data_IF_296765315083
#
_entry.id   IF_296765315083
#
_cell.length_a   1.000
_cell.length_b   1.000
_cell.length_c   1.000
_cell.angle_alpha   90.00
_cell.angle_beta   90.00
_cell.angle_gamma   90.00
#
_symmetry.space_group_name_H-M   'P 1'
#
loop_
_entity.id
_entity.type
_entity.pdbx_description
1 polymer ?
#
# COMPACT_ATOMS: atom_id res chain seq x y z
N UNK A 1 3.95 11.03 -11.87
CA UNK A 1 5.12 12.19 -12.02
C UNK A 1 5.15 13.49 -12.52
N UNK A 2 4.35 13.97 -13.32
CA UNK A 2 4.02 15.14 -13.56
C UNK A 2 3.38 16.43 -12.10
N UNK A 3 2.80 15.77 -11.51
CA UNK A 3 1.80 16.14 -10.11
C UNK A 3 2.82 16.38 -9.43
N UNK A 4 4.02 15.63 -8.95
CA UNK A 4 4.79 15.24 -7.93
C UNK A 4 6.29 16.12 -8.74
N UNK A 5 6.64 16.52 -9.46
CA UNK A 5 7.32 17.47 -10.63
C UNK A 5 6.98 18.80 -10.19
N UNK A 6 5.76 18.43 -10.43
CA UNK A 6 4.96 20.19 -9.89
C UNK A 6 5.28 20.75 -8.73
N UNK A 7 4.82 19.69 -7.75
CA UNK A 7 4.80 20.47 -6.63
C UNK A 7 6.16 20.87 -6.03
N UNK A 8 7.26 19.86 -6.38
CA UNK A 8 8.63 20.15 -6.33
C UNK A 8 9.41 21.55 -6.91
N UNK A 9 9.33 22.01 -8.05
CA UNK A 9 8.92 22.59 -8.64
C UNK A 9 8.52 24.23 -8.42
N UNK A 10 7.08 24.00 -8.06
CA UNK A 10 6.78 25.39 -6.84
C UNK A 10 7.41 25.79 -5.39
N UNK A 11 7.59 24.13 -4.88
CA UNK A 11 8.46 24.64 -3.51
C UNK A 11 9.83 24.78 -3.64
N UNK A 12 10.68 24.99 -4.79
CA UNK A 12 11.73 25.59 -5.19
C UNK A 12 11.84 27.06 -5.62
N UNK A 13 10.49 27.36 -6.44
CA UNK A 13 10.61 28.69 -6.96
C UNK A 13 10.28 29.44 -5.16
N UNK A 14 9.56 28.64 -4.70
CA UNK A 14 9.08 29.88 -3.29
C UNK A 14 10.62 29.74 -2.74
N UNK A 15 10.84 28.85 -2.27
CA UNK A 15 12.12 29.05 -1.68
C UNK A 15 13.29 29.96 -2.09
N UNK A 16 13.15 29.87 -3.54
CA UNK A 16 14.22 30.44 -4.36
C UNK A 16 14.08 32.32 -4.42
N UNK A 17 12.57 32.42 -4.34
CA UNK A 17 12.05 33.75 -3.90
C UNK A 17 12.33 34.46 -2.93
N UNK A 18 12.00 33.54 -1.77
CA UNK A 18 12.28 33.80 -0.32
C UNK A 18 13.51 34.22 0.00
N UNK A 19 14.41 33.65 -0.66
CA UNK A 19 16.11 33.56 -0.17
C UNK A 19 16.60 34.90 -0.91
N UNK A 20 15.66 35.33 -1.89
CA UNK A 20 16.24 36.40 -2.51
C UNK A 20 15.77 37.84 -2.09
N UNK A 21 14.78 36.92 -1.34
CA UNK A 21 13.81 38.81 -0.61
C UNK A 21 14.82 38.86 0.58
N UNK A 22 15.35 38.02 1.67
CA UNK A 22 15.54 37.81 2.91
C UNK A 22 16.06 38.96 3.73
N UNK A 23 15.96 39.96 3.27
CA UNK A 23 17.03 40.96 4.23
C UNK A 23 15.74 42.21 3.60
N UNK A 24 14.86 42.08 2.64
CA UNK A 24 13.80 43.17 2.32
C UNK A 24 12.44 42.96 2.77
N UNK A 25 12.40 41.25 3.51
CA UNK A 25 10.74 41.03 3.95
C UNK A 25 10.87 41.11 5.38
N UNK A 26 9.97 41.88 5.73
CA UNK A 26 9.79 41.56 7.36
C UNK A 26 9.05 39.58 7.35
N UNK A 27 8.77 39.76 8.82
CA UNK A 27 8.35 38.15 9.29
C UNK A 27 7.17 37.54 8.74
N UNK A 28 6.19 38.88 8.62
CA UNK A 28 5.02 38.98 8.58
C UNK A 28 4.68 38.27 6.75
N UNK A 29 5.39 39.06 6.34
CA UNK A 29 5.16 39.23 4.56
C UNK A 29 6.23 37.28 4.55
N UNK A 30 7.50 37.23 4.76
CA UNK A 30 7.86 36.21 4.72
C UNK A 30 6.37 34.71 4.83
N UNK A 31 5.81 34.35 5.78
CA UNK A 31 5.43 33.86 6.05
C UNK A 31 3.63 34.19 5.68
N UNK A 32 2.84 35.03 5.22
CA UNK A 32 2.52 35.09 4.24
C UNK A 32 2.50 34.25 3.00
N UNK A 33 3.74 34.69 2.31
CA UNK A 33 4.04 34.48 0.81
C UNK A 33 4.03 32.82 0.97
N UNK A 34 4.74 32.11 2.20
CA UNK A 34 5.20 30.66 2.13
C UNK A 34 3.47 30.09 2.92
N UNK A 35 2.70 30.73 3.12
CA UNK A 35 1.14 29.77 3.47
C UNK A 35 0.76 30.26 1.98
N UNK A 36 0.82 31.22 1.10
CA UNK A 36 0.12 31.39 -0.09
C UNK A 36 0.95 30.12 -0.97
N UNK A 37 2.27 29.77 -1.35
CA UNK A 37 2.72 28.70 -1.84
C UNK A 37 2.61 27.17 -1.19
N UNK A 38 2.27 27.18 0.18
CA UNK A 38 1.78 26.04 0.86
C UNK A 38 0.06 25.62 0.06
N UNK A 39 -0.64 26.27 -0.11
CA UNK A 39 -1.81 26.39 -0.63
C UNK A 39 -2.23 25.91 -2.31
N UNK A 40 -0.61 26.84 -2.92
CA UNK A 40 -1.01 26.22 -4.08
C UNK A 40 -0.32 24.40 -4.49
N UNK A 41 0.55 24.50 -3.40
CA UNK A 41 1.15 23.03 -3.70
C UNK A 41 -0.39 21.87 -2.83
N UNK A 42 -1.09 22.20 -1.79
CA UNK A 42 -1.93 21.78 -1.41
C UNK A 42 -3.02 20.98 -2.42
N UNK A 43 -3.09 22.50 -3.33
CA UNK A 43 -4.24 22.26 -4.64
C UNK A 43 -3.82 21.18 -5.47
N UNK A 44 -2.76 21.46 -5.74
CA UNK A 44 -2.33 20.53 -6.91
C UNK A 44 -1.73 18.73 -6.02
N UNK A 45 -1.69 18.59 -4.90
CA UNK A 45 -1.75 17.41 -4.22
C UNK A 45 -3.36 16.94 -4.09
N UNK A 46 -4.31 17.43 -4.01
CA UNK A 46 -5.29 17.22 -3.73
C UNK A 46 -6.28 16.60 -5.03
N UNK A 47 -6.03 17.68 -6.21
CA UNK A 47 -6.49 17.44 -7.41
C UNK A 47 -5.28 15.96 -7.50
N UNK A 48 -4.07 15.55 -7.30
CA UNK A 48 -3.96 14.40 -8.04
C UNK A 48 -4.67 13.32 -7.32
N UNK A 49 -4.63 13.49 -5.84
CA UNK A 49 -5.70 12.46 -4.77
C UNK A 49 -6.99 11.94 -4.96
N UNK A 50 -7.51 13.63 -5.73
CA UNK A 50 -8.63 13.22 -6.44
C UNK A 50 -8.82 12.54 -7.78
N UNK A 51 -8.03 12.36 -8.67
CA UNK A 51 -7.73 11.98 -10.08
C UNK A 51 -8.07 10.73 -9.78
N UNK A 52 -6.71 10.35 -8.66
CA UNK A 52 -6.33 8.81 -8.35
C UNK A 52 -7.35 7.94 -7.71
N UNK A 53 -8.38 8.64 -6.59
CA UNK A 53 -9.80 7.82 -5.88
C UNK A 53 -10.57 8.20 -7.26
N UNK A 54 -10.76 9.20 -7.53
CA UNK A 54 -11.73 9.29 -9.05
C UNK A 54 -12.52 7.93 -10.15
N UNK A 55 -11.07 7.95 -10.64
CA UNK A 55 -10.55 6.59 -10.91
C UNK A 55 -11.12 5.08 -10.74
N UNK A 56 -10.53 5.10 -9.23
CA UNK A 56 -10.52 3.57 -8.92
C UNK A 56 -11.84 3.61 -8.34
N UNK A 57 -12.32 4.91 -7.87
CA UNK A 57 -14.23 4.98 -7.59
C UNK A 57 -14.92 4.78 -8.92
N UNK A 58 -14.69 5.20 -9.83
CA UNK A 58 -15.35 4.51 -11.47
C UNK A 58 -15.44 3.33 -11.70
N UNK A 59 -14.10 3.36 -11.85
CA UNK A 59 -13.81 1.92 -12.61
C UNK A 59 -14.24 0.49 -11.37
N UNK A 60 -14.71 0.67 -10.11
CA UNK A 60 -14.97 0.07 -8.99
C UNK A 60 -16.25 -0.24 -8.86
N UNK A 61 -16.79 0.83 -8.47
CA UNK A 61 -18.32 0.89 -7.95
C UNK A 61 -19.19 1.71 -9.09
N UNK A 62 -19.32 2.19 -9.74
CA UNK A 62 -20.00 2.43 -10.34
C UNK A 62 -20.17 1.69 -12.03
N UNK A 63 -21.51 0.44 -11.52
CA UNK A 63 -21.68 -0.04 -12.65
C UNK A 63 -21.81 -0.05 -14.44
N UNK A 64 -21.79 1.51 -14.31
CA UNK A 64 -21.51 1.89 -15.74
C UNK A 64 -20.52 2.01 -16.41
N UNK A 65 -19.29 1.65 -15.44
CA UNK A 65 -17.95 1.48 -16.11
C UNK A 65 -17.80 -0.02 -16.82
N UNK A 66 -18.79 -1.18 -16.24
CA UNK A 66 -18.93 -2.33 -16.71
C UNK A 66 -19.34 -2.56 -18.33
N UNK A 67 -20.83 -1.57 -18.66
CA UNK A 67 -21.21 -1.43 -19.43
C UNK A 67 -20.61 -0.64 -20.90
N UNK A 68 -19.70 -0.25 -20.44
CA UNK A 68 -18.82 0.81 -21.27
C UNK A 68 -17.65 -0.41 -21.72
N UNK A 69 -17.70 -1.45 -21.42
CA UNK A 69 -16.48 -2.78 -21.79
C UNK A 69 -15.37 -2.07 -20.79
N UNK A 70 -15.10 -1.64 -20.22
CA UNK A 70 -14.19 -0.96 -19.25
C UNK A 70 -13.96 -2.14 -18.53
N UNK A 71 -13.31 -2.96 -18.21
CA UNK A 71 -12.03 -3.96 -17.19
C UNK A 71 -11.54 -3.36 -15.96
N UNK A 72 -12.06 -3.73 -14.98
CA UNK A 72 -10.89 -3.36 -13.86
C UNK A 72 -10.01 -4.10 -13.85
N UNK A 73 -9.14 -3.07 -14.01
CA UNK A 73 -7.52 -3.70 -14.35
C UNK A 73 -7.28 -3.91 -12.66
N UNK A 74 -6.31 -5.11 -12.82
CA UNK A 74 -5.77 -6.08 -11.94
C UNK A 74 -4.73 -5.40 -10.67
N UNK A 75 -5.12 -4.96 -9.62
CA UNK A 75 -4.34 -4.26 -8.44
C UNK A 75 -5.02 -3.23 -8.42
N UNK A 76 -5.41 -2.52 -9.43
CA UNK A 76 -6.07 -1.05 -9.26
C UNK A 76 -6.15 -0.63 -7.69
N UNK A 77 -6.65 -1.18 -6.35
CA UNK A 77 -6.35 -0.37 -5.61
C UNK A 77 -5.20 -0.15 -5.28
N UNK A 78 -4.22 -0.96 -5.12
CA UNK A 78 -2.62 -1.23 -4.96
C UNK A 78 -2.04 0.24 -5.70
N UNK A 79 -2.16 -0.06 -7.10
CA UNK A 79 -1.69 1.08 -7.71
C UNK A 79 -2.09 2.47 -7.28
N UNK A 80 -3.22 2.40 -6.86
CA UNK A 80 -3.85 3.70 -6.06
C UNK A 80 -3.37 4.22 -4.49
N UNK A 81 -3.25 3.42 -3.54
CA UNK A 81 -2.86 3.26 -2.35
C UNK A 81 -1.37 3.74 -2.54
N UNK A 82 -0.17 3.16 -3.84
CA UNK A 82 1.06 3.64 -3.99
C UNK A 82 1.53 5.02 -4.60
N UNK A 83 0.50 4.88 -5.39
CA UNK A 83 0.66 6.55 -6.33
C UNK A 83 0.39 7.54 -5.47
N UNK A 84 -0.44 7.53 -4.34
CA UNK A 84 -1.28 8.25 -3.73
C UNK A 84 -0.20 8.86 -2.66
N UNK A 85 0.83 7.71 -2.17
CA UNK A 85 1.77 7.76 -0.91
C UNK A 85 2.80 8.27 -1.39
N UNK A 86 3.22 8.27 -3.02
CA UNK A 86 4.17 8.52 -3.34
C UNK A 86 4.47 10.46 -3.52
N UNK A 87 2.93 10.85 -3.72
CA UNK A 87 2.22 11.70 -3.82
C UNK A 87 2.53 12.84 -2.94
N UNK A 88 1.81 12.16 -2.12
CA UNK A 88 1.82 13.02 -0.26
C UNK A 88 3.59 12.94 0.27
N UNK A 89 4.19 11.93 0.18
CA UNK A 89 5.45 11.82 0.35
C UNK A 89 6.45 12.82 -0.18
N UNK A 90 6.49 13.09 -1.41
CA UNK A 90 6.95 14.26 -2.43
C UNK A 90 6.57 15.48 -1.67
N UNK A 91 4.99 15.83 -1.68
CA UNK A 91 4.50 17.06 -0.74
C UNK A 91 5.12 17.45 0.38
N UNK A 92 4.79 16.07 1.47
CA UNK A 92 5.87 15.77 2.51
C UNK A 92 7.65 16.06 2.25
N UNK A 93 8.08 16.67 1.70
CA UNK A 93 8.91 16.50 1.02
C UNK A 93 10.19 15.56 2.27
N UNK A 94 9.71 14.77 1.87
CA UNK A 94 10.42 13.28 2.44
C UNK A 94 11.25 12.53 1.44
N UNK A 95 10.67 12.92 0.37
CA UNK A 95 11.09 12.25 -0.61
C UNK A 95 11.20 12.99 -2.37
N UNK A 96 12.21 13.03 -2.82
CA UNK A 96 12.19 14.02 -4.29
C UNK A 96 12.04 13.43 -5.04
N UNK A 97 11.08 13.98 -6.22
CA UNK A 97 10.15 13.60 -7.02
C UNK A 97 11.09 13.04 -8.04
N UNK A 98 10.85 11.44 -8.52
CA UNK A 98 11.83 10.96 -9.77
C UNK A 98 11.24 11.55 -10.88
N UNK A 99 12.34 11.61 -11.84
CA UNK A 99 11.79 12.53 -12.79
C UNK A 99 11.47 11.54 -14.59
N UNK A 100 12.00 10.07 -14.17
CA UNK A 100 11.55 9.28 -14.82
C UNK A 100 10.68 8.89 -14.69
N UNK A 101 9.38 8.55 -15.70
CA UNK A 101 8.42 8.18 -15.73
C UNK A 101 8.63 6.64 -15.14
N UNK A 102 9.36 5.64 -16.17
CA UNK A 102 9.66 3.98 -15.96
C UNK A 102 9.57 3.38 -14.58
N UNK A 103 10.56 4.52 -14.29
CA UNK A 103 11.13 4.19 -12.92
C UNK A 103 9.95 4.61 -11.61
N UNK A 104 8.97 5.38 -11.67
CA UNK A 104 7.65 5.85 -11.48
C UNK A 104 7.03 4.63 -11.32
N UNK A 105 6.47 4.41 -12.91
CA UNK A 105 5.59 3.42 -13.28
C UNK A 105 6.21 1.80 -13.13
N UNK A 106 7.43 1.90 -12.56
CA UNK A 106 8.37 0.01 -12.19
C UNK A 106 7.67 -0.01 -10.93
N UNK A 107 7.49 1.42 -10.06
CA UNK A 107 7.55 1.25 -8.54
C UNK A 107 5.63 0.81 -8.35
N UNK A 108 5.24 1.51 -9.03
CA UNK A 108 3.60 1.27 -8.84
C UNK A 108 3.24 -0.21 -9.08
N UNK A 109 3.52 -0.39 -9.90
CA UNK A 109 3.28 -1.53 -11.09
C UNK A 109 3.80 -2.83 -10.17
N UNK A 110 5.02 -2.96 -9.73
CA UNK A 110 5.86 -3.76 -9.24
C UNK A 110 5.26 -5.15 -8.87
N UNK A 111 5.39 -5.98 -9.74
CA UNK A 111 4.53 -7.63 -10.21
C UNK A 111 4.45 -8.12 -8.83
N UNK A 112 5.04 -8.50 -8.34
CA UNK A 112 4.80 -9.67 -7.00
C UNK A 112 3.65 -8.83 -6.37
N UNK A 113 3.32 -7.79 -5.76
CA UNK A 113 2.72 -6.89 -4.98
C UNK A 113 1.26 -6.56 -5.50
N UNK A 114 1.18 -6.64 -7.12
CA UNK A 114 0.14 -6.15 -7.56
C UNK A 114 -1.43 -6.88 -6.99
N UNK A 115 -1.50 -7.88 -6.91
CA UNK A 115 -2.92 -9.21 -6.41
C UNK A 115 -2.98 -8.69 -5.10
N UNK A 116 -1.73 -8.71 -4.05
CA UNK A 116 -1.69 -9.22 -2.95
C UNK A 116 -0.26 -8.96 -2.27
N UNK A 117 0.20 -7.51 -1.61
CA UNK A 117 0.99 -7.68 -1.32
C UNK A 117 1.00 -6.50 -0.06
N UNK A 118 2.62 -6.23 0.55
CA UNK A 118 2.50 -5.59 1.72
C UNK A 118 2.60 -4.16 0.58
N UNK A 119 1.65 -2.81 1.20
CA UNK A 119 1.93 -1.39 0.72
C UNK A 119 3.32 -1.04 0.81
N UNK A 120 3.55 -1.05 0.02
CA UNK A 120 5.03 -0.30 -0.10
C UNK A 120 5.35 1.34 0.24
N UNK A 121 5.85 1.57 0.47
CA UNK A 121 6.82 3.25 0.86
C UNK A 121 7.40 3.70 -0.49
N UNK A 122 7.46 4.76 -0.69
CA UNK A 122 8.47 4.78 -1.91
C UNK A 122 9.98 4.78 -1.59
N UNK A 123 10.53 5.65 -0.34
CA UNK A 123 11.67 5.56 0.11
C UNK A 123 12.23 3.75 0.38
N UNK A 124 11.66 3.10 0.82
CA UNK A 124 12.05 2.00 1.01
C UNK A 124 12.23 0.66 -0.20
N UNK A 125 11.10 0.92 -1.21
CA UNK A 125 11.29 -0.07 -2.24
C UNK A 125 11.85 0.57 -3.51
N UNK A 126 12.23 1.63 -3.83
CA UNK A 126 12.42 2.43 -4.69
C UNK A 126 13.70 2.33 -4.98
N UNK A 127 14.18 2.60 -4.24
CA UNK A 127 15.93 2.34 -4.60
C UNK A 127 16.46 0.72 -4.95
N UNK A 128 16.00 -0.33 -3.87
CA UNK A 128 15.89 -1.58 -4.20
C UNK A 128 16.13 -1.88 -5.61
N UNK A 129 14.60 -1.41 -6.10
CA UNK A 129 14.02 -1.48 -7.85
C UNK A 129 14.88 -0.69 -8.71
N UNK A 130 15.75 -0.05 -7.73
CA UNK A 130 16.32 1.01 -9.28
C UNK A 130 18.16 0.35 -8.90
N UNK A 131 18.01 -0.23 -8.22
CA UNK A 131 19.91 -1.32 -7.90
C UNK A 131 19.50 -2.40 -8.83
N UNK A 132 20.80 -2.93 -9.43
CA UNK A 132 21.25 -4.04 -9.89
C UNK A 132 21.14 -5.15 -9.13
N UNK A 133 20.59 -6.18 -8.99
CA UNK A 133 20.20 -7.23 -8.36
C UNK A 133 20.83 -8.28 -8.74
N UNK A 134 22.15 -8.73 -8.21
CA UNK A 134 22.82 -10.17 -9.54
C UNK A 134 21.90 -11.38 -8.42
N UNK A 135 21.52 -12.49 -9.37
CA UNK A 135 21.37 -13.87 -9.24
C UNK A 135 21.81 -14.31 -7.99
N UNK A 136 21.48 -14.20 -6.56
CA UNK A 136 22.32 -15.29 -5.86
C UNK A 136 21.60 -16.69 -5.07
N UNK A 137 22.10 -17.70 -5.19
CA UNK A 137 21.60 -19.13 -4.91
C UNK A 137 20.78 -18.94 -3.55
N UNK A 138 21.60 -18.17 -2.48
CA UNK A 138 20.64 -17.54 -1.21
C UNK A 138 19.28 -17.24 -1.24
N UNK A 139 19.28 -16.04 -1.98
CA UNK A 139 18.13 -15.60 -2.43
C UNK A 139 17.09 -16.57 -3.12
N UNK A 140 17.29 -17.27 -3.94
CA UNK A 140 16.41 -18.28 -4.18
C UNK A 140 15.66 -19.30 -3.42
N UNK A 141 16.86 -19.82 -2.55
CA UNK A 141 16.25 -21.01 -1.72
C UNK A 141 15.65 -19.80 -0.83
N UNK A 142 16.08 -18.89 -0.01
CA UNK A 142 15.47 -17.99 0.86
C UNK A 142 13.84 -17.67 0.49
N UNK A 143 13.44 -17.17 -0.81
CA UNK A 143 12.64 -17.05 -1.14
C UNK A 143 11.45 -18.24 -1.85
N UNK A 144 12.54 -19.58 -2.31
CA UNK A 144 11.34 -20.70 -2.62
C UNK A 144 10.92 -21.02 -1.15
N UNK A 145 11.35 -20.91 -0.40
CA UNK A 145 11.06 -21.43 1.36
C UNK A 145 10.22 -20.66 1.55
N UNK A 146 9.73 -19.32 1.47
CA UNK A 146 8.90 -18.57 1.74
C UNK A 146 7.38 -18.70 1.10
N UNK A 147 8.00 -18.81 -0.27
CA UNK A 147 7.10 -19.22 -1.41
C UNK A 147 6.07 -20.64 -0.89
N UNK A 148 7.33 -21.53 -0.50
CA UNK A 148 6.53 -22.56 -0.25
C UNK A 148 5.75 -22.74 1.04
N UNK A 149 6.13 -21.68 1.87
CA UNK A 149 5.13 -22.04 3.26
C UNK A 149 4.43 -21.32 3.26
N UNK A 150 3.95 -19.52 2.35
CA UNK A 150 3.08 -19.41 1.65
C UNK A 150 1.83 -20.13 1.01
N UNK A 151 2.35 -20.97 0.02
CA UNK A 151 1.51 -22.41 -0.41
C UNK A 151 1.02 -22.84 0.30
N UNK A 152 1.90 -23.48 1.55
CA UNK A 152 1.53 -24.60 2.25
C UNK A 152 0.12 -23.70 2.99
N UNK A 153 0.24 -22.66 3.13
CA UNK A 153 -0.77 -21.77 4.42
C UNK A 153 -1.89 -21.82 3.51
N UNK A 154 -2.17 -21.37 1.90
CA UNK A 154 -3.09 -21.08 1.24
C UNK A 154 -3.61 -22.52 0.85
N UNK A 155 -3.09 -23.58 -0.03
CA UNK A 155 -3.72 -24.92 -0.08
C UNK A 155 -3.88 -25.79 0.68
N UNK A 156 -3.10 -25.97 1.76
CA UNK A 156 -3.75 -27.13 2.54
C UNK A 156 -4.35 -26.42 4.33
N UNK A 157 -4.12 -25.34 4.63
CA UNK A 157 -4.93 -24.84 5.43
C UNK A 157 -6.23 -23.81 5.36
N UNK A 158 -5.73 -22.86 4.35
CA UNK A 158 -7.59 -21.79 3.90
C UNK A 158 -8.20 -22.71 3.18
N UNK A 159 -7.74 -23.11 1.65
CA UNK A 159 -8.62 -23.65 1.18
C UNK A 159 -9.46 -24.86 1.42
N UNK A 160 -8.24 -25.09 2.51
CA UNK A 160 -8.88 -26.83 2.97
C UNK A 160 -10.36 -26.40 4.14
N UNK A 161 -9.97 -25.45 4.98
CA UNK A 161 -10.65 -24.85 6.20
C UNK A 161 -12.18 -23.96 5.24
N UNK A 162 -12.17 -23.58 3.87
CA UNK A 162 -12.99 -22.71 3.04
C UNK A 162 -14.45 -24.33 3.01
N UNK A 163 -13.73 -25.41 2.53
CA UNK A 163 -14.76 -25.82 2.40
C UNK A 163 -15.84 -26.94 4.18
N UNK A 164 -15.29 -27.16 5.37
CA UNK A 164 -15.75 -26.72 6.79
C UNK A 164 -16.80 -25.79 6.77
N UNK A 165 -16.08 -24.55 6.38
CA UNK A 165 -16.84 -22.88 6.88
C UNK A 165 -17.90 -23.27 5.89
N UNK A 166 -18.28 -23.40 4.60
CA UNK A 166 -19.36 -23.23 3.48
C UNK A 166 -19.98 -24.47 3.64
N UNK A 167 -20.10 -25.86 4.20
CA UNK A 167 -20.80 -26.44 4.94
C UNK A 167 -21.49 -26.25 5.59
N UNK A 168 -21.26 -25.34 6.73
CA UNK A 168 -22.41 -25.13 8.22
C UNK A 168 -22.72 -23.81 7.57
N UNK A 169 -22.66 -22.76 7.46
CA UNK A 169 -22.51 -21.51 6.84
C UNK A 169 -23.69 -21.16 5.85
N UNK A 170 -23.95 -22.47 4.85
CA UNK A 170 -24.94 -22.77 3.79
C UNK A 170 -25.96 -23.10 4.37
N UNK A 171 -26.48 -23.64 5.44
CA UNK A 171 -27.21 -24.03 6.69
C UNK A 171 -27.10 -23.93 7.60
N UNK A 172 -27.28 -22.52 8.38
CA UNK A 172 -26.73 -22.07 9.78
C UNK A 172 -27.86 -22.84 10.62
N UNK A 173 -29.00 -22.72 10.21
CA UNK A 173 -29.88 -23.26 10.90
C UNK A 173 -29.96 -24.61 11.42
N UNK A 174 -29.49 -25.87 10.55
CA UNK A 174 -29.16 -27.21 10.86
C UNK A 174 -28.54 -27.70 11.60
N UNK A 175 -27.74 -26.33 12.50
CA UNK A 175 -26.81 -26.75 13.11
C UNK A 175 -26.56 -26.41 14.48
N UNK A 176 -26.70 -26.85 15.77
CA UNK A 176 -26.35 -26.11 17.08
C UNK A 176 -25.65 -25.07 16.94
N UNK A 177 -25.62 -23.81 17.93
CA UNK A 177 -25.21 -22.64 18.21
C UNK A 177 -23.24 -23.12 18.31
N UNK A 178 -23.33 -23.79 18.93
CA UNK A 178 -21.75 -25.10 19.23
C UNK A 178 -20.98 -24.97 17.55
N UNK A 179 -21.45 -25.69 16.87
CA UNK A 179 -20.86 -25.65 15.59
C UNK A 179 -20.63 -24.66 14.76
N UNK A 180 -21.87 -23.50 14.76
CA UNK A 180 -21.40 -22.54 14.48
C UNK A 180 -20.47 -21.43 15.16
N UNK A 181 -20.11 -21.82 16.14
CA UNK A 181 -18.90 -20.93 17.30
C UNK A 181 -17.85 -21.21 16.18
N UNK A 182 -17.87 -22.96 16.85
CA UNK A 182 -16.70 -23.54 16.20
C UNK A 182 -16.17 -23.20 14.70
N UNK A 183 -16.99 -22.67 13.79
CA UNK A 183 -16.69 -22.52 12.47
C UNK A 183 -16.10 -21.25 12.45
N UNK A 184 -16.68 -20.36 13.34
CA UNK A 184 -16.09 -18.58 13.14
C UNK A 184 -14.60 -18.59 13.61
N UNK A 185 -14.24 -19.85 14.72
CA UNK A 185 -12.98 -19.79 15.21
C UNK A 185 -12.20 -20.60 13.55
N UNK A 186 -12.63 -21.08 13.29
CA UNK A 186 -12.23 -21.47 11.63
C UNK A 186 -12.27 -20.85 10.38
N UNK A 187 -13.12 -20.20 10.43
CA UNK A 187 -12.89 -18.67 9.69
C UNK A 187 -11.97 -18.09 9.93
N UNK A 188 -11.87 -17.51 11.69
CA UNK A 188 -10.70 -16.49 11.78
C UNK A 188 -9.05 -17.13 11.07
N UNK A 189 -8.94 -18.38 11.63
CA UNK A 189 -7.63 -18.84 11.55
C UNK A 189 -7.63 -19.21 9.65
N UNK A 190 -8.58 -19.86 9.50
CA UNK A 190 -8.74 -19.46 7.57
C UNK A 190 -8.27 -17.86 6.78
N UNK A 191 -8.73 -17.34 7.25
CA UNK A 191 -8.79 -15.82 6.68
C UNK A 191 -7.00 -15.40 6.71
N UNK A 192 -6.92 -15.45 8.43
CA UNK A 192 -5.13 -15.38 8.23
C UNK A 192 -4.61 -16.28 7.31
N UNK A 193 -4.62 -17.47 7.66
CA UNK A 193 -3.81 -18.13 6.85
C UNK A 193 -4.06 -17.98 5.05
N UNK A 194 -5.05 -17.75 4.51
CA UNK A 194 -5.62 -17.27 3.13
C UNK A 194 -3.86 -15.72 2.70
N UNK A 195 -4.34 -14.52 3.70
CA UNK A 195 -3.78 -13.53 4.06
C UNK A 195 -2.53 -13.70 4.14
N UNK A 196 -2.20 -14.31 5.06
CA UNK A 196 -0.34 -14.03 4.92
C UNK A 196 0.05 -15.31 4.17
N UNK A 197 -0.38 -16.14 3.92
CA UNK A 197 -0.26 -16.92 2.84
C UNK A 197 0.31 -16.57 1.65
N UNK A 198 -0.75 -15.58 1.16
CA UNK A 198 -0.35 -14.75 -0.39
C UNK A 198 0.39 -13.28 -0.25
N UNK A 199 0.47 -13.18 1.13
CA UNK A 199 1.55 -12.42 1.41
C UNK A 199 3.06 -12.96 1.16
N UNK A 200 3.11 -14.36 2.23
CA UNK A 200 4.72 -14.85 1.82
C UNK A 200 5.17 -15.16 0.29
N UNK A 201 4.20 -15.45 -0.31
CA UNK A 201 4.01 -16.06 -1.90
C UNK A 201 4.75 -14.93 -1.88
N UNK A 202 4.04 -13.71 -2.38
CA UNK A 202 4.98 -12.19 -2.88
C UNK A 202 6.06 -11.93 -1.92
N UNK A 203 6.09 -12.18 -1.22
CA UNK A 203 7.47 -11.51 -0.20
C UNK A 203 8.75 -12.95 -0.78
N UNK A 204 8.19 -13.65 -1.25
CA UNK A 204 9.69 -14.75 -1.55
C UNK A 204 9.91 -14.88 -2.68
N UNK A 205 8.73 -14.24 -3.78
CA UNK A 205 8.62 -14.17 -5.08
C UNK A 205 10.26 -12.69 -5.57
N UNK A 206 9.60 -11.56 -4.61
CA UNK A 206 10.65 -10.63 -4.27
C UNK A 206 11.82 -10.87 -3.77
N UNK A 207 12.20 -11.71 -2.55
CA UNK A 207 12.96 -11.96 -2.45
C UNK A 207 14.08 -12.65 -3.54
N UNK A 208 13.57 -13.92 -4.45
CA UNK A 208 14.44 -14.62 -5.38
C UNK A 208 15.18 -13.38 -6.39
N UNK A 209 14.29 -12.06 -6.78
CA UNK A 209 14.87 -11.14 -7.29
C UNK A 209 15.65 -10.19 -6.31
N UNK A 210 16.22 -10.45 -5.56
CA UNK A 210 17.03 -9.66 -3.96
C UNK A 210 16.26 -8.47 -3.76
N UNK A 211 15.23 -8.53 -3.22
CA UNK A 211 14.31 -7.18 -3.28
C UNK A 211 13.36 -7.80 -1.79
N UNK A 212 13.64 -7.19 -0.75
CA UNK A 212 13.57 -7.09 0.37
C UNK A 212 11.84 -6.55 0.78
N UNK A 213 10.64 -7.23 1.01
CA UNK A 213 9.34 -6.75 1.15
C UNK A 213 9.39 -6.66 2.94
N UNK A 214 8.47 -5.81 2.95
CA UNK A 214 8.17 -5.53 4.96
C UNK A 214 7.21 -6.94 4.70
N UNK A 215 7.32 -7.29 6.13
CA UNK A 215 5.98 -8.02 6.69
C UNK A 215 4.77 -7.55 7.07
N UNK A 216 3.50 -7.90 7.10
CA UNK A 216 2.37 -7.79 7.21
C UNK A 216 1.81 -8.21 8.25
N UNK A 217 2.30 -9.12 8.89
CA UNK A 217 1.84 -10.00 9.85
C UNK A 217 2.88 -10.22 11.15
N UNK A 218 2.50 -10.13 12.17
CA UNK A 218 3.27 -10.42 13.17
C UNK A 218 2.69 -10.98 14.44
N UNK A 219 2.05 -12.45 14.16
CA UNK A 219 1.71 -13.28 15.02
C UNK A 219 0.02 -12.51 15.89
N UNK A 220 -1.00 -12.14 15.14
CA UNK A 220 -1.61 -11.06 15.57
C UNK A 220 -2.17 -11.58 16.57
N UNK A 221 -2.51 -13.13 16.23
CA UNK A 221 -3.54 -14.02 17.39
C UNK A 221 -3.02 -14.09 19.06
N UNK A 222 -1.74 -13.82 19.32
CA UNK A 222 -1.13 -13.56 20.65
C UNK A 222 -0.99 -12.48 21.30
N UNK A 223 -1.90 -11.70 20.67
CA UNK A 223 -2.33 -10.40 20.55
C UNK A 223 -2.92 -10.26 22.42
N UNK A 224 -2.24 -9.28 23.06
CA UNK A 224 -3.12 -8.77 24.56
C UNK A 224 -4.25 -7.83 24.58
N UNK A 225 -4.33 -7.23 23.56
CA UNK A 225 -4.64 -6.23 23.59
C UNK A 225 -5.40 -5.90 21.75
N UNK A 226 -6.81 -5.54 21.71
CA UNK A 226 -7.32 -5.08 20.43
C UNK A 226 -6.64 -4.09 19.80
N UNK A 227 -5.87 -2.92 20.18
CA UNK A 227 -4.49 -2.46 19.84
C UNK A 227 -3.42 -2.87 19.32
N UNK A 228 -3.27 -3.97 20.13
CA UNK A 228 -1.81 -4.76 19.54
C UNK A 228 -2.07 -5.58 18.91
N UNK A 229 -3.40 -6.09 18.63
CA UNK A 229 -3.72 -6.97 17.45
C UNK A 229 -3.88 -6.15 15.87
N UNK A 230 -3.94 -4.87 16.04
CA UNK A 230 -4.19 -3.94 14.87
C UNK A 230 -2.78 -3.81 14.63
N UNK A 231 -1.95 -3.69 15.32
CA UNK A 231 -0.11 -3.40 15.26
C UNK A 231 0.58 -4.67 14.33
N UNK A 232 -0.14 -5.43 14.71
CA UNK A 232 0.25 -6.90 14.24
C UNK A 232 -0.87 -7.38 12.69
N UNK A 233 -1.64 -6.91 12.98
CA UNK A 233 -1.91 -7.37 11.74
C UNK A 233 -2.34 -6.61 10.85
N UNK A 234 -2.19 -6.75 9.47
CA UNK A 234 -2.23 -5.73 8.15
C UNK A 234 -1.41 -4.54 8.33
N UNK A 235 0.06 -5.09 9.08
CA UNK A 235 1.11 -3.55 9.48
C UNK A 235 1.28 -2.44 8.51
N UNK A 236 1.35 -2.85 7.28
CA UNK A 236 1.90 -2.21 6.26
C UNK A 236 0.65 -0.86 6.20
N UNK A 237 -0.81 -1.69 5.65
CA UNK A 237 -2.33 -1.05 5.52
C UNK A 237 -2.04 -0.01 6.63
N UNK A 238 -2.13 -0.38 8.25
CA UNK A 238 -2.22 0.29 9.33
C UNK A 238 -0.81 1.49 9.42
N UNK A 239 0.19 1.12 8.92
CA UNK A 239 0.95 2.62 8.68
C UNK A 239 1.20 3.15 7.54
N UNK A 240 0.03 3.11 6.55
CA UNK A 240 0.05 3.86 5.49
C UNK A 240 -1.51 4.41 5.59
N UNK A 241 -2.46 4.23 6.33
CA UNK A 241 -3.39 5.31 6.98
C UNK A 241 -2.80 5.58 8.38
N UNK A 242 -2.08 5.23 9.29
CA UNK A 242 -1.27 6.64 10.12
C UNK A 242 -0.80 7.40 9.28
N UNK A 243 0.11 7.37 8.78
CA UNK A 243 0.92 8.11 7.92
C UNK A 243 0.08 8.82 6.96
N UNK A 244 -0.86 9.34 6.16
CA UNK A 244 -1.49 9.43 5.22
C UNK A 244 -2.86 9.90 5.17
N UNK A 245 -3.11 9.16 6.31
CA UNK A 245 -4.53 9.80 6.78
C UNK A 245 -4.65 10.30 7.92
N UNK A 246 -4.58 9.59 9.04
CA UNK A 246 -4.74 10.42 10.65
C UNK A 246 -3.51 11.79 11.20
N UNK A 247 -1.83 11.01 10.58
CA UNK A 247 -1.32 12.23 10.92
C UNK A 247 -1.72 13.65 10.38
N UNK A 248 -1.87 13.45 8.59
CA UNK A 248 -2.37 14.51 8.14
C UNK A 248 -3.84 15.57 8.69
N UNK A 249 -4.52 14.95 8.98
CA UNK A 249 -5.48 15.25 9.96
C UNK A 249 -5.75 15.40 11.33
N UNK A 250 -5.07 15.08 11.88
CA UNK A 250 -4.93 15.33 13.58
C UNK A 250 -3.73 16.36 13.86
#
# INVERSE_FOLDING_TARGET
>A
PSSTIWIDKLLKEQNAIVKSHKEDWDRQTRKEYKEKGRKKRVAVMLFALLCNFGILAFLKYIPYAGELGLLLPLGISFYTFQSMGYVMDVYREIVEPEKNFLKVALFVSFFPQIIQGPIAIYDKLAGQLYEGHSLRLENLQKGALLVLWGVMKKLVIADRAVNIINFVMDKPMDFSGTYVFFVAVVYALQLYADFSGGIDIVRGIAEMFGITMSTNFNHPYFSRSLTEYWHRWHMTLGDWCRNYIFYPLS
#
